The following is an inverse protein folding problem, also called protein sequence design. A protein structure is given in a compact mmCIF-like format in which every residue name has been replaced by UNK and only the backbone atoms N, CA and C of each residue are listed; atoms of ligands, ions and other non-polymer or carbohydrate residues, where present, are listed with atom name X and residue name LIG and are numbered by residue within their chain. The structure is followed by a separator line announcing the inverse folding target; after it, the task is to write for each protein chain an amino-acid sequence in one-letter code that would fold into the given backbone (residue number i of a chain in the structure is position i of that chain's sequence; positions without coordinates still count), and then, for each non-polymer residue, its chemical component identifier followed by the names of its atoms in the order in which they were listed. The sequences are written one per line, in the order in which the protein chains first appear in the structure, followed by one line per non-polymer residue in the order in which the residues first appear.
data_IF_905212198711
#
_entry.id   IF_905212198711
#
_cell.length_a   1.000
_cell.length_b   1.000
_cell.length_c   1.000
_cell.angle_alpha   90.00
_cell.angle_beta   90.00
_cell.angle_gamma   90.00
#
_symmetry.space_group_name_H-M   'P 1'
#
loop_
_entity.id
_entity.type
_entity.pdbx_description
1 polymer ?
#
# COMPACT_ATOMS: atom_id res chain seq x y z
N UNK A 1 22.78 12.36 1.08
CA UNK A 1 22.51 12.24 0.63
C UNK A 1 22.20 12.38 -0.17
N UNK A 2 21.93 12.50 -0.20
CA UNK A 2 20.98 12.84 -0.67
C UNK A 2 19.65 12.23 -1.22
N UNK A 3 20.30 11.74 -0.82
CA UNK A 3 19.85 10.77 -1.26
C UNK A 3 18.57 10.51 -1.45
N UNK A 4 18.45 9.32 -1.80
CA UNK A 4 16.78 9.33 -2.41
C UNK A 4 16.69 8.53 -1.13
N UNK A 5 15.83 8.43 -0.15
CA UNK A 5 15.31 7.84 0.18
C UNK A 5 14.61 6.55 -0.17
N UNK A 6 14.58 5.85 -0.37
CA UNK A 6 13.78 4.47 -0.66
C UNK A 6 13.08 4.03 0.10
N UNK A 7 11.81 3.76 -0.08
CA UNK A 7 10.95 2.79 0.29
C UNK A 7 11.00 1.73 0.80
N UNK A 8 10.82 1.41 2.02
CA UNK A 8 10.84 0.03 2.62
C UNK A 8 9.23 -1.04 2.43
N UNK A 9 9.84 -1.80 2.06
CA UNK A 9 8.65 -2.87 1.95
C UNK A 9 8.74 -4.18 2.62
N UNK A 10 7.63 -4.32 3.32
CA UNK A 10 7.82 -5.30 4.82
C UNK A 10 6.44 -6.48 4.86
N UNK A 11 6.67 -7.12 4.26
CA UNK A 11 6.03 -8.51 4.79
C UNK A 11 5.67 -8.60 6.19
N UNK A 12 4.11 -8.69 6.43
CA UNK A 12 3.82 -8.64 7.57
C UNK A 12 2.81 -9.90 7.76
N UNK A 13 2.91 -10.79 7.18
CA UNK A 13 1.68 -11.44 7.07
C UNK A 13 1.24 -12.32 8.18
N UNK A 14 2.20 -12.64 9.64
CA UNK A 14 2.41 -13.15 10.67
C UNK A 14 1.18 -13.10 11.48
N UNK A 15 0.28 -12.33 11.74
CA UNK A 15 -0.93 -11.82 12.34
C UNK A 15 -2.00 -11.77 11.24
N UNK A 16 -3.36 -12.40 12.60
CA UNK A 16 -4.44 -12.42 11.74
C UNK A 16 -5.19 -10.90 11.56
N UNK A 17 -5.81 -10.53 10.47
CA UNK A 17 -6.08 -8.25 10.12
C UNK A 17 -5.16 -7.88 10.20
N UNK A 18 -3.55 -8.37 10.02
CA UNK A 18 -2.60 -7.47 9.63
C UNK A 18 -2.28 -7.14 8.23
N UNK A 19 -2.29 -6.26 7.89
CA UNK A 19 -1.85 -5.84 6.68
C UNK A 19 -1.07 -7.04 5.73
N UNK A 20 -1.12 -7.14 4.49
CA UNK A 20 -0.23 -8.48 3.77
C UNK A 20 1.72 -7.53 4.21
N UNK A 21 1.65 -6.03 3.43
CA UNK A 21 2.21 -5.31 3.38
C UNK A 21 2.48 -3.67 4.18
N UNK A 22 3.70 -3.77 4.41
CA UNK A 22 4.00 -2.55 4.94
C UNK A 22 4.86 -1.66 4.13
N UNK A 23 4.86 -0.30 3.51
CA UNK A 23 5.99 0.42 2.81
C UNK A 23 6.03 1.66 4.05
N UNK A 24 7.32 1.90 3.74
CA UNK A 24 7.90 3.06 4.93
C UNK A 24 8.96 3.98 3.63
N UNK A 25 8.83 5.10 4.53
CA UNK A 25 9.18 6.07 3.75
C UNK A 25 9.28 7.46 4.43
N UNK A 26 10.72 7.90 4.23
CA UNK A 26 10.61 9.55 4.92
C UNK A 26 9.53 9.80 6.36
N UNK A 27 9.24 8.48 6.94
CA UNK A 27 8.33 8.82 8.31
C UNK A 27 6.82 8.54 7.87
N UNK A 28 6.54 8.16 6.66
CA UNK A 28 5.17 7.81 6.25
C UNK A 28 5.31 6.17 6.41
N UNK A 29 4.37 5.77 7.08
CA UNK A 29 4.23 4.35 6.33
C UNK A 29 2.54 4.26 5.97
N UNK A 30 2.66 2.96 4.95
CA UNK A 30 1.27 2.62 4.17
C UNK A 30 1.18 1.32 4.30
N UNK A 31 -0.20 0.74 4.88
CA UNK A 31 -0.31 -0.75 5.07
C UNK A 31 -0.88 -1.32 3.55
N UNK A 32 -0.73 -2.34 2.86
CA UNK A 32 -1.29 -2.61 1.65
C UNK A 32 -1.85 -4.09 2.07
N UNK A 33 -2.77 -4.04 1.79
CA UNK A 33 -3.47 -5.08 1.80
C UNK A 33 -4.01 -5.80 0.84
N UNK A 34 -3.14 -7.39 0.02
CA UNK A 34 -3.75 -7.46 -0.89
C UNK A 34 -4.84 -8.75 -0.98
N UNK A 35 -5.81 -8.50 -2.30
CA UNK A 35 -6.56 -9.73 -2.17
C UNK A 35 -6.83 -9.87 -4.03
N UNK A 36 -7.54 -10.40 -3.64
CA UNK A 36 -8.10 -11.03 -5.47
C UNK A 36 -8.73 -10.33 -6.07
N UNK A 37 -9.24 -10.54 -7.36
CA UNK A 37 -10.16 -9.21 -7.70
C UNK A 37 -11.88 -9.52 -6.78
N UNK A 38 -12.10 -10.61 -6.38
CA UNK A 38 -13.58 -10.81 -5.84
C UNK A 38 -13.18 -11.06 -4.21
N UNK A 39 -11.92 -11.19 -4.01
CA UNK A 39 -12.00 -11.30 -1.97
C UNK A 39 -12.40 -10.40 -1.99
N UNK A 40 -12.61 -10.51 -0.54
CA UNK A 40 -13.25 -9.52 0.68
C UNK A 40 -12.45 -9.69 1.71
N UNK A 41 -12.48 -8.51 2.76
CA UNK A 41 -11.75 -8.05 3.59
C UNK A 41 -12.90 -9.05 4.64
N UNK A 42 -11.99 -9.76 5.60
CA UNK A 42 -12.57 -10.31 6.98
C UNK A 42 -12.85 -9.19 7.84
N UNK A 43 -13.72 -9.51 9.37
CA UNK A 43 -13.87 -8.60 9.81
C UNK A 43 -12.33 -7.92 10.29
N UNK A 44 -11.41 -9.04 10.98
CA UNK A 44 -10.30 -8.92 11.39
C UNK A 44 -9.17 -7.80 11.01
N UNK A 45 -9.57 -7.86 9.57
CA UNK A 45 -8.79 -6.76 8.63
C UNK A 45 -9.46 -5.86 8.39
N UNK A 46 -10.37 -5.57 8.98
CA UNK A 46 -11.21 -4.30 8.84
C UNK A 46 -10.93 -3.55 9.95
N UNK A 47 -11.00 -4.41 11.18
CA UNK A 47 -10.57 -3.61 12.56
C UNK A 47 -9.10 -3.10 12.10
N UNK A 48 -8.31 -3.78 11.69
CA UNK A 48 -6.80 -3.21 11.61
C UNK A 48 -6.90 -2.42 10.90
N UNK A 49 -7.75 -2.41 9.45
CA UNK A 49 -7.63 -0.75 8.74
C UNK A 49 -8.58 0.29 9.56
N UNK A 50 -9.20 -0.08 10.36
CA UNK A 50 -9.86 1.38 11.03
C UNK A 50 -9.19 2.13 11.94
N UNK A 51 -7.71 0.62 12.56
CA UNK A 51 -7.50 1.05 13.80
C UNK A 51 -5.97 1.90 13.10
N UNK A 52 -5.64 1.42 12.01
CA UNK A 52 -4.29 2.29 11.57
C UNK A 52 -4.73 3.41 11.01
N UNK A 53 -5.56 3.77 10.11
CA UNK A 53 -6.60 5.08 9.64
C UNK A 53 -6.76 5.81 11.00
N UNK A 54 -7.05 5.51 12.23
CA UNK A 54 -7.68 6.40 13.14
C UNK A 54 -6.31 7.01 13.80
N UNK A 55 -5.45 6.32 13.85
CA UNK A 55 -4.04 6.65 14.00
C UNK A 55 -3.04 7.72 12.88
N UNK A 56 -4.04 7.62 11.64
CA UNK A 56 -3.46 8.70 10.55
C UNK A 56 -2.39 7.54 9.85
N UNK A 57 -2.17 6.33 9.66
CA UNK A 57 -1.40 6.03 8.92
C UNK A 57 -2.18 5.17 7.39
N UNK A 58 -1.65 5.15 6.67
CA UNK A 58 -2.75 5.06 5.70
C UNK A 58 -2.58 3.17 5.29
N UNK A 59 -3.67 3.10 4.83
CA UNK A 59 -3.91 2.02 4.78
C UNK A 59 -4.95 1.68 3.09
N UNK A 60 -4.16 0.52 2.40
CA UNK A 60 -4.91 0.63 0.74
C UNK A 60 -5.56 -0.95 0.22
N UNK A 61 -6.61 -0.77 -0.07
CA UNK A 61 -6.63 -2.55 -0.83
C UNK A 61 -6.21 -2.26 -1.76
N UNK A 62 -5.30 -3.68 -2.45
CA UNK A 62 -4.52 -3.70 -3.33
C UNK A 62 -4.86 -5.08 -4.15
N UNK A 63 -5.69 -4.56 -5.32
CA UNK A 63 -6.26 -6.14 -5.75
C UNK A 63 -5.52 -6.22 -7.26
N UNK A 64 -4.45 -5.38 -7.91
CA UNK A 64 -3.52 -5.38 -9.07
C UNK A 64 -2.12 -4.47 -9.18
N UNK A 65 -1.46 -4.84 -9.98
CA UNK A 65 0.07 -3.67 -9.46
C UNK A 65 -0.60 -2.13 -9.72
N UNK A 66 -1.49 -2.10 -10.99
CA UNK A 66 -1.88 -0.92 -10.89
C UNK A 66 -2.81 -0.12 -9.37
N UNK A 67 -3.44 -0.79 -8.77
CA UNK A 67 -3.81 -0.47 -7.69
C UNK A 67 -2.67 -0.31 -6.68
N UNK A 68 -1.73 -1.17 -6.25
CA UNK A 68 -0.68 -0.88 -5.70
C UNK A 68 -0.22 0.36 -6.35
N UNK A 69 0.30 0.53 -7.36
CA UNK A 69 1.30 1.84 -7.76
C UNK A 69 0.11 3.09 -7.46
N UNK A 70 -1.10 3.00 -7.72
CA UNK A 70 -1.52 4.15 -7.47
C UNK A 70 -2.35 4.26 -6.00
N UNK A 71 -1.94 3.31 -5.05
CA UNK A 71 -1.67 3.74 -3.31
C UNK A 71 -0.92 4.18 -3.11
N UNK A 72 0.53 3.72 -3.92
CA UNK A 72 1.70 4.49 -3.50
C UNK A 72 1.70 5.98 -3.59
N UNK A 73 1.12 6.52 -4.89
CA UNK A 73 1.36 7.78 -5.33
C UNK A 73 0.16 8.48 -4.84
N UNK A 74 -0.97 8.02 -4.31
CA UNK A 74 -1.93 8.80 -3.49
C UNK A 74 -1.31 8.92 -2.18
N UNK A 75 -0.93 8.27 -1.64
CA UNK A 75 -0.15 8.53 -0.59
C UNK A 75 0.92 9.22 -0.22
N UNK A 76 1.46 9.34 -1.60
CA UNK A 76 3.09 10.33 -2.01
C UNK A 76 4.26 9.73 -1.92
N UNK A 77 3.91 8.31 -2.25
CA UNK A 77 5.11 7.98 -2.15
C UNK A 77 5.57 7.69 -3.39
N UNK A 78 6.71 7.78 -3.67
CA UNK A 78 7.47 7.48 -5.29
C UNK A 78 7.82 6.00 -5.50
N UNK A 79 7.31 6.21 -6.49
CA UNK A 79 7.94 4.61 -6.80
C UNK A 79 9.12 4.21 -7.46
N UNK A 80 9.91 3.14 -8.07
CA UNK A 80 11.00 3.03 -8.47
C UNK A 80 10.54 2.80 -10.01
N UNK A 81 9.42 1.56 -9.57
CA UNK A 81 8.99 1.21 -10.75
C UNK A 81 7.93 2.31 -11.51
N UNK A 82 8.05 2.60 -12.31
CA UNK A 82 7.24 3.81 -12.94
C UNK A 82 5.92 2.65 -13.58
N UNK A 83 4.96 3.15 -13.29
CA UNK A 83 3.86 2.68 -14.07
C UNK A 83 4.49 2.64 -15.39
N UNK A 84 3.28 1.69 -15.94
CA UNK A 84 3.37 1.60 -17.53
C UNK A 84 2.98 3.04 -18.43
N UNK A 85 3.76 3.32 -19.51
CA UNK A 85 3.36 4.43 -19.63
C UNK A 85 1.81 4.66 -20.01
N UNK A 86 1.52 5.73 -19.72
CA UNK A 86 -0.29 5.83 -20.03
C UNK A 86 -0.35 6.01 -21.87
N UNK A 87 -1.05 5.26 -22.18
CA UNK A 87 -0.85 5.34 -23.51
C UNK A 87 -1.00 6.76 -24.32
N UNK A 88 -1.49 7.35 -24.94
CA UNK A 88 -1.74 8.35 -26.26
C UNK A 88 -2.71 8.23 -26.16
N UNK A 89 -3.19 9.37 -25.96
CA UNK A 89 -4.70 9.38 -26.41
C UNK A 89 -5.21 9.59 -28.11
N UNK A 90 -5.46 8.72 -28.82
CA UNK A 90 -6.02 7.75 -29.62
C UNK A 90 -5.82 9.48 -30.78
#
# INVERSE_FOLDING_TARGET
RGAKRQAILVGMGVHAGFADLMVLSEGRVLFLELKAPKGRLRPEQEAFRDAVQAQGFGWALVRSLDDGLGALANHGFTSRIAPAPRRPAP
#
